data_IF_664739973872
#
_entry.id   IF_664739973872
#
_cell.length_a   1.000
_cell.length_b   1.000
_cell.length_c   1.000
_cell.angle_alpha   90.00
_cell.angle_beta   90.00
_cell.angle_gamma   90.00
#
_symmetry.space_group_name_H-M   'P 1'
#
loop_
_entity.id
_entity.type
_entity.pdbx_description
1 polymer ?
#
# COMPACT_ATOMS: atom_id res chain seq x y z
N UNK A 1 -28.52 7.88 -10.68
CA UNK A 1 -29.57 6.73 -10.90
C UNK A 1 -30.39 6.61 -12.38
N UNK A 2 -30.14 7.39 -13.17
CA UNK A 2 -30.88 7.63 -14.45
C UNK A 2 -31.36 6.96 -15.35
N UNK A 3 -30.39 6.39 -15.65
CA UNK A 3 -30.11 5.62 -16.70
C UNK A 3 -30.37 3.81 -16.46
N UNK A 4 -30.97 3.16 -15.84
CA UNK A 4 -31.62 1.71 -15.84
C UNK A 4 -32.28 1.15 -16.93
N UNK A 5 -32.23 0.14 -17.91
CA UNK A 5 -32.93 0.14 -18.63
C UNK A 5 -34.54 -0.99 -17.79
N UNK A 6 -35.60 -0.25 -18.41
CA UNK A 6 -37.00 -0.06 -18.02
C UNK A 6 -37.92 -1.23 -18.78
N UNK A 7 -38.61 -2.05 -17.62
CA UNK A 7 -39.64 -2.76 -18.17
C UNK A 7 -40.64 -2.59 -17.21
N UNK A 8 -41.89 -2.95 -17.87
CA UNK A 8 -43.54 -2.42 -17.15
C UNK A 8 -43.90 -4.11 -16.43
N UNK A 9 -44.28 -3.93 -15.11
CA UNK A 9 -44.74 -4.69 -14.09
C UNK A 9 -44.98 -4.60 -12.86
N UNK A 10 -46.29 -4.55 -12.24
CA UNK A 10 -46.75 -3.94 -11.09
C UNK A 10 -46.47 -4.17 -9.49
N UNK A 11 -45.74 -5.68 -9.91
CA UNK A 11 -45.04 -6.11 -8.36
C UNK A 11 -44.24 -6.04 -7.84
N UNK A 12 -42.87 -5.63 -8.48
CA UNK A 12 -41.68 -5.09 -7.77
C UNK A 12 -40.81 -3.98 -9.33
N UNK A 13 -40.42 -2.75 -8.36
CA UNK A 13 -40.50 -1.88 -8.85
C UNK A 13 -38.81 -1.91 -9.29
N UNK A 14 -38.30 -1.93 -10.64
CA UNK A 14 -36.91 -1.08 -11.26
C UNK A 14 -36.10 -1.84 -10.64
N UNK A 15 -35.65 -1.50 -9.39
CA UNK A 15 -34.61 -1.24 -8.50
C UNK A 15 -34.03 -3.26 -8.32
N UNK A 16 -35.07 -3.94 -8.08
CA UNK A 16 -34.91 -5.03 -7.38
C UNK A 16 -34.34 -5.98 -8.36
N UNK A 17 -33.56 -5.90 -9.44
CA UNK A 17 -33.38 -6.70 -10.83
C UNK A 17 -31.71 -6.36 -11.57
N UNK A 18 -31.46 -5.44 -11.01
CA UNK A 18 -30.02 -5.58 -11.15
C UNK A 18 -29.15 -4.96 -10.17
N UNK A 19 -28.08 -5.69 -10.49
CA UNK A 19 -26.92 -5.11 -9.37
C UNK A 19 -26.15 -4.01 -9.69
N UNK A 20 -26.05 -2.77 -8.98
CA UNK A 20 -25.08 -1.28 -8.44
C UNK A 20 -23.79 -1.30 -8.68
N UNK A 21 -23.02 -1.07 -9.06
CA UNK A 21 -21.28 -0.93 -8.51
C UNK A 21 -21.20 0.00 -8.45
N UNK A 22 -20.88 0.90 -7.75
CA UNK A 22 -19.87 2.31 -7.61
C UNK A 22 -18.51 1.97 -7.10
N UNK A 23 -17.35 2.41 -8.07
CA UNK A 23 -16.32 2.15 -7.32
C UNK A 23 -15.86 4.01 -7.76
N UNK A 24 -15.22 4.37 -6.07
CA UNK A 24 -14.34 5.47 -6.23
C UNK A 24 -12.72 5.34 -5.90
N UNK A 25 -12.02 5.75 -6.78
CA UNK A 25 -10.68 5.44 -6.75
C UNK A 25 -9.65 7.23 -6.16
N UNK A 26 -9.56 6.51 -5.27
CA UNK A 26 -8.51 7.92 -4.23
C UNK A 26 -6.97 7.61 -4.58
N UNK A 27 -6.45 8.78 -5.19
CA UNK A 27 -5.27 8.68 -5.27
C UNK A 27 -4.52 10.19 -4.27
N UNK A 28 -3.51 9.60 -3.08
CA UNK A 28 -3.25 10.72 -2.13
C UNK A 28 -1.24 10.26 -2.97
N UNK A 29 -1.23 11.48 -2.88
CA UNK A 29 0.44 11.97 -3.19
C UNK A 29 0.86 13.37 -2.19
N UNK A 30 1.46 12.39 -1.55
CA UNK A 30 2.08 13.45 0.23
C UNK A 30 2.87 14.99 -0.82
N UNK A 31 2.40 15.55 -0.70
CA UNK A 31 3.21 17.20 -1.07
C UNK A 31 4.53 17.53 -0.06
N UNK A 32 5.91 17.37 -0.87
CA UNK A 32 6.94 17.81 -0.33
C UNK A 32 8.14 16.54 0.16
N UNK A 33 7.45 15.81 -0.08
CA UNK A 33 8.56 14.10 0.21
C UNK A 33 9.30 13.44 -1.21
N UNK A 34 10.22 13.96 -1.14
CA UNK A 34 11.28 13.06 -2.32
C UNK A 34 12.06 12.25 -2.09
N UNK A 35 11.82 11.06 -2.61
CA UNK A 35 10.32 10.61 -3.71
C UNK A 35 8.78 10.57 -3.30
N UNK A 36 7.95 10.83 -4.16
CA UNK A 36 6.23 11.03 -3.34
C UNK A 36 5.97 9.46 -3.47
N UNK A 37 5.79 8.60 -2.48
CA UNK A 37 5.32 7.35 -2.47
C UNK A 37 3.17 7.83 -2.56
N UNK A 38 2.86 7.29 -3.81
CA UNK A 38 1.45 7.88 -3.83
C UNK A 38 0.99 6.51 -3.57
N UNK A 39 -0.07 6.72 -2.61
CA UNK A 39 -1.04 5.42 -1.93
C UNK A 39 -2.32 5.34 -2.84
N UNK A 40 -2.80 4.88 -3.24
CA UNK A 40 -3.96 4.54 -3.15
C UNK A 40 -4.97 3.37 -2.70
N UNK A 41 -6.05 3.96 -2.52
CA UNK A 41 -7.40 3.13 -1.76
C UNK A 41 -8.43 3.37 -3.22
N UNK A 42 -9.36 2.13 -2.98
CA UNK A 42 -10.36 1.97 -3.73
C UNK A 42 -11.82 1.89 -2.88
N UNK A 43 -12.36 2.54 -3.01
CA UNK A 43 -13.98 1.97 -2.23
C UNK A 43 -14.89 2.01 -3.17
N UNK A 44 -15.50 0.73 -3.16
CA UNK A 44 -16.45 -0.33 -3.93
C UNK A 44 -17.76 -0.09 -3.05
N UNK A 45 -18.74 0.41 -3.46
CA UNK A 45 -20.19 0.66 -3.19
C UNK A 45 -21.14 -0.68 -3.83
N UNK A 46 -21.64 -1.60 -3.15
CA UNK A 46 -22.52 -2.22 -3.95
C UNK A 46 -23.80 -2.75 -3.57
N UNK A 47 -24.73 -2.57 -4.69
CA UNK A 47 -26.20 -2.11 -4.42
C UNK A 47 -26.71 -3.65 -5.25
N UNK A 48 -26.94 -4.61 -4.37
CA UNK A 48 -27.77 -6.07 -5.14
C UNK A 48 -28.98 -5.92 -5.28
N UNK A 49 -28.99 -7.08 -6.19
CA UNK A 49 -30.70 -7.40 -6.61
C UNK A 49 -31.03 -8.08 -5.90
N UNK A 50 -32.46 -7.91 -5.49
CA UNK A 50 -33.73 -8.81 -4.88
C UNK A 50 -32.57 -10.23 -4.60
N UNK A 51 -32.95 -11.06 -3.77
CA UNK A 51 -32.59 -11.98 -3.32
C UNK A 51 -33.99 -13.26 -3.37
N UNK A 52 -35.07 -12.64 -3.39
CA UNK A 52 -35.85 -13.30 -3.66
C UNK A 52 -36.22 -14.09 -4.54
N UNK A 53 -36.84 -15.57 -4.59
CA UNK A 53 -37.20 -16.25 -5.26
C UNK A 53 -38.67 -16.10 -6.32
N UNK A 54 -38.61 -16.18 -7.23
CA UNK A 54 -40.06 -16.24 -8.16
C UNK A 54 -40.04 -17.50 -8.28
N UNK A 55 -41.91 -17.51 -7.59
CA UNK A 55 -42.30 -18.79 -7.36
C UNK A 55 -42.70 -19.11 -8.74
N UNK A 56 -42.81 -20.32 -9.04
CA UNK A 56 -43.17 -21.29 -9.72
C UNK A 56 -44.94 -21.05 -10.17
N UNK A 57 -45.46 -20.16 -11.40
CA UNK A 57 -46.98 -19.89 -11.74
C UNK A 57 -47.21 -18.56 -12.04
N UNK A 58 -46.46 -17.98 -12.21
CA UNK A 58 -47.06 -16.21 -12.15
C UNK A 58 -46.05 -15.43 -13.60
N UNK A 59 -45.34 -16.35 -14.08
CA UNK A 59 -44.08 -15.67 -15.15
C UNK A 59 -44.27 -16.67 -16.43
N UNK A 60 -43.88 -15.32 -17.37
CA UNK A 60 -44.11 -15.42 -18.87
C UNK A 60 -42.63 -16.31 -18.98
N UNK A 61 -42.24 -16.84 -20.57
CA UNK A 61 -40.87 -17.35 -20.63
C UNK A 61 -39.57 -16.40 -20.41
N UNK A 62 -40.04 -15.52 -21.14
CA UNK A 62 -38.92 -14.04 -21.10
C UNK A 62 -38.62 -13.62 -19.70
N UNK A 63 -39.57 -13.11 -18.45
CA UNK A 63 -39.26 -13.13 -17.22
C UNK A 63 -39.13 -14.02 -16.45
N UNK A 64 -39.06 -15.52 -16.76
CA UNK A 64 -38.15 -17.05 -16.34
C UNK A 64 -36.52 -16.56 -17.28
N UNK A 65 -36.24 -16.28 -17.93
CA UNK A 65 -35.12 -16.64 -18.56
C UNK A 65 -34.18 -14.93 -17.62
N UNK A 66 -35.18 -13.45 -17.29
CA UNK A 66 -34.39 -12.78 -17.11
C UNK A 66 -33.99 -12.58 -15.54
N UNK A 67 -35.18 -13.48 -14.82
CA UNK A 67 -35.09 -13.81 -13.34
C UNK A 67 -34.08 -14.37 -13.13
N UNK A 68 -33.86 -15.62 -13.81
CA UNK A 68 -32.72 -16.63 -13.81
C UNK A 68 -31.42 -16.05 -13.71
N UNK A 69 -31.28 -14.84 -14.96
CA UNK A 69 -29.78 -14.39 -15.10
C UNK A 69 -29.81 -13.75 -13.81
N UNK A 70 -30.27 -12.99 -12.96
CA UNK A 70 -30.56 -12.32 -11.85
C UNK A 70 -29.73 -13.14 -10.57
N UNK A 71 -30.69 -14.10 -10.29
CA UNK A 71 -30.50 -14.94 -9.33
C UNK A 71 -29.50 -15.95 -10.01
N UNK A 72 -28.73 -16.15 -10.62
CA UNK A 72 -27.18 -16.67 -11.38
C UNK A 72 -26.29 -16.16 -10.48
N UNK A 73 -26.38 -14.90 -10.68
CA UNK A 73 -25.29 -13.97 -9.98
C UNK A 73 -25.32 -14.35 -8.80
N UNK A 74 -26.28 -14.17 -7.74
CA UNK A 74 -26.38 -14.44 -6.76
C UNK A 74 -26.48 -15.38 -5.82
N UNK A 75 -26.64 -16.79 -6.73
CA UNK A 75 -26.36 -18.21 -6.51
C UNK A 75 -25.00 -18.14 -6.54
N UNK A 76 -23.59 -17.61 -7.34
CA UNK A 76 -22.72 -17.85 -7.41
C UNK A 76 -22.37 -17.38 -6.75
N UNK A 77 -22.63 -16.04 -6.29
CA UNK A 77 -22.32 -15.40 -4.79
C UNK A 77 -22.36 -16.28 -3.93
N UNK A 78 -23.30 -16.20 -3.28
CA UNK A 78 -23.26 -17.67 -2.26
C UNK A 78 -22.60 -19.20 -2.32
N UNK A 79 -22.32 -19.61 -3.54
CA UNK A 79 -20.99 -20.85 -3.82
C UNK A 79 -19.80 -20.21 -3.72
N UNK A 80 -19.32 -19.03 -4.14
CA UNK A 80 -18.03 -18.03 -3.63
C UNK A 80 -17.82 -18.48 -2.05
N UNK A 81 -19.16 -17.58 -1.31
CA UNK A 81 -18.86 -17.45 0.23
C UNK A 81 -18.81 -19.11 0.56
N UNK A 82 -19.81 -19.84 0.30
CA UNK A 82 -19.51 -21.39 0.56
C UNK A 82 -18.33 -21.90 0.58
N UNK A 83 -17.77 -21.80 -0.77
CA UNK A 83 -15.86 -22.06 -1.20
C UNK A 83 -15.22 -21.50 -0.01
N UNK A 84 -14.93 -20.01 0.28
CA UNK A 84 -14.21 -19.72 1.08
C UNK A 84 -14.31 -19.96 2.52
N UNK A 85 -15.79 -20.37 2.45
CA UNK A 85 -16.28 -21.30 4.24
C UNK A 85 -15.91 -22.15 4.63
N UNK A 86 -15.19 -23.12 3.55
CA UNK A 86 -15.37 -24.76 3.85
C UNK A 86 -13.45 -24.88 3.75
N UNK A 87 -13.12 -25.15 5.05
CA UNK A 87 -11.87 -25.40 5.41
C UNK A 87 -11.28 -26.92 3.80
N UNK A 88 -11.78 -27.18 3.10
CA UNK A 88 -11.31 -28.17 2.80
C UNK A 88 -11.53 -27.54 1.21
N UNK A 89 -12.38 -26.58 0.75
CA UNK A 89 -12.41 -26.21 -0.42
C UNK A 89 -12.12 -24.71 -1.03
N UNK A 90 -11.74 -24.14 0.84
CA UNK A 90 -10.73 -22.78 0.40
C UNK A 90 -9.38 -22.95 -0.17
N UNK A 91 -8.31 -23.96 -0.28
CA UNK A 91 -7.67 -23.90 -1.26
C UNK A 91 -7.69 -24.63 -2.25
N UNK A 92 -8.92 -25.06 -2.84
CA UNK A 92 -8.98 -24.87 -4.20
C UNK A 92 -9.66 -24.35 -5.01
N UNK A 93 -10.16 -24.53 -6.24
CA UNK A 93 -10.80 -23.45 -6.65
C UNK A 93 -12.12 -22.60 -6.66
N UNK A 94 -11.89 -21.49 -6.29
CA UNK A 94 -13.12 -20.67 -6.29
C UNK A 94 -13.90 -20.55 -7.50
N UNK A 95 -15.75 -20.42 -7.44
CA UNK A 95 -15.66 -19.74 -9.01
C UNK A 95 -16.29 -18.43 -9.75
N UNK A 96 -15.32 -17.67 -9.14
CA UNK A 96 -15.30 -16.06 -9.36
C UNK A 96 -15.85 -15.78 -10.31
N UNK A 97 -15.57 -16.63 -11.58
CA UNK A 97 -15.44 -16.42 -13.10
C UNK A 97 -17.05 -17.17 -13.51
N UNK A 98 -17.74 -17.71 -12.61
CA UNK A 98 -19.24 -18.14 -13.31
C UNK A 98 -20.12 -16.73 -13.03
N UNK A 99 -20.10 -15.39 -12.53
CA UNK A 99 -20.34 -14.52 -12.96
C UNK A 99 -20.17 -13.61 -12.65
N UNK A 100 -20.29 -12.22 -13.77
CA UNK A 100 -19.58 -11.20 -13.87
C UNK A 100 -19.33 -10.40 -12.33
N UNK A 101 -20.51 -10.41 -11.65
CA UNK A 101 -20.60 -9.78 -10.19
C UNK A 101 -19.21 -10.11 -9.41
N UNK A 102 -19.18 -12.17 -9.50
CA UNK A 102 -18.31 -12.31 -8.30
C UNK A 102 -16.89 -12.16 -9.04
N UNK A 103 -16.86 -11.63 -10.63
CA UNK A 103 -15.53 -11.61 -10.90
C UNK A 103 -15.23 -9.93 -10.29
N UNK A 104 -15.97 -8.99 -10.38
CA UNK A 104 -15.81 -7.73 -10.21
C UNK A 104 -15.45 -7.86 -8.18
N UNK A 105 -16.07 -8.37 -8.04
CA UNK A 105 -16.54 -8.58 -6.18
C UNK A 105 -14.96 -9.65 -5.49
N UNK A 106 -14.36 -10.29 -6.29
CA UNK A 106 -12.92 -11.40 -6.31
C UNK A 106 -12.02 -10.44 -5.19
N UNK A 107 -11.56 -9.18 -5.07
CA UNK A 107 -10.81 -9.02 -4.20
C UNK A 107 -11.41 -8.22 -2.59
N UNK A 108 -12.72 -8.22 -2.71
CA UNK A 108 -13.49 -8.25 -1.79
C UNK A 108 -13.78 -9.31 -0.84
N UNK A 109 -13.90 -10.53 -1.93
CA UNK A 109 -14.21 -11.97 -1.08
C UNK A 109 -13.68 -12.71 -1.13
N UNK A 110 -12.25 -12.49 -0.13
CA UNK A 110 -11.15 -13.37 0.27
C UNK A 110 -9.80 -12.86 -0.34
N UNK A 111 -9.79 -11.44 -0.33
CA UNK A 111 -8.82 -10.74 -1.27
C UNK A 111 -8.61 -10.09 -0.07
N UNK A 112 -7.40 -8.57 -1.10
CA UNK A 112 -7.08 -7.86 -0.64
C UNK A 112 -7.77 -6.50 0.34
N UNK A 113 -8.83 -6.70 -0.31
CA UNK A 113 -9.85 -5.33 0.38
C UNK A 113 -10.21 -5.75 1.68
N UNK A 114 -10.47 -4.84 2.56
CA UNK A 114 -11.76 -4.62 4.09
C UNK A 114 -12.98 -4.66 2.76
N UNK A 115 -14.05 -5.14 3.85
CA UNK A 115 -15.30 -5.44 2.99
C UNK A 115 -16.15 -5.42 4.05
N UNK A 116 -17.67 -5.07 3.96
CA UNK A 116 -18.79 -5.10 4.73
C UNK A 116 -19.49 -5.43 3.91
N UNK A 117 -20.23 -6.49 4.61
CA UNK A 117 -21.83 -6.66 4.10
C UNK A 117 -22.97 -6.22 4.97
N UNK A 118 -23.77 -5.80 4.21
CA UNK A 118 -24.90 -4.99 5.11
C UNK A 118 -26.38 -5.94 4.55
N UNK A 119 -26.63 -6.70 5.57
CA UNK A 119 -27.77 -7.64 5.06
C UNK A 119 -29.78 -6.88 5.54
N UNK A 120 -30.21 -6.84 4.93
CA UNK A 120 -31.42 -6.13 4.28
C UNK A 120 -32.37 -7.20 5.06
N UNK A 121 -32.93 -7.03 5.34
CA UNK A 121 -34.59 -8.23 6.15
C UNK A 121 -36.04 -7.40 6.30
N UNK A 122 -36.61 -7.96 5.88
CA UNK A 122 -38.20 -7.57 6.07
C UNK A 122 -38.35 -8.00 7.73
N UNK A 123 -39.37 -7.53 8.62
CA UNK A 123 -40.05 -7.86 9.93
C UNK A 123 -41.28 -8.57 9.39
N UNK A 124 -41.57 -8.45 7.96
CA UNK A 124 -42.84 -8.91 7.81
C UNK A 124 -42.95 -10.49 8.03
N UNK A 125 -43.96 -11.31 8.42
CA UNK A 125 -44.61 -12.84 8.89
C UNK A 125 -44.52 -13.71 7.45
N UNK A 126 -44.47 -12.75 6.67
CA UNK A 126 -44.90 -13.18 4.99
C UNK A 126 -43.54 -13.36 4.73
N UNK A 127 -42.55 -12.48 4.67
CA UNK A 127 -41.35 -12.54 4.30
C UNK A 127 -40.17 -13.57 4.98
N UNK A 128 -40.50 -14.35 6.31
CA UNK A 128 -39.89 -14.93 7.49
C UNK A 128 -38.45 -15.93 6.61
N UNK A 129 -39.03 -16.73 5.69
CA UNK A 129 -38.47 -17.74 4.82
C UNK A 129 -37.24 -16.57 4.06
N UNK A 130 -37.34 -15.31 3.43
CA UNK A 130 -36.38 -15.14 2.82
C UNK A 130 -35.62 -14.53 3.68
N UNK A 131 -36.34 -13.55 4.94
CA UNK A 131 -35.38 -13.65 6.00
C UNK A 131 -34.36 -14.18 6.48
N UNK A 132 -34.91 -15.26 7.00
CA UNK A 132 -33.96 -16.86 7.24
C UNK A 132 -33.15 -17.10 6.38
N UNK A 133 -33.12 -16.94 4.79
CA UNK A 133 -32.26 -17.00 4.18
C UNK A 133 -31.18 -16.40 4.24
N UNK A 134 -31.45 -15.22 4.57
CA UNK A 134 -30.39 -13.59 4.40
C UNK A 134 -29.51 -14.06 5.57
N UNK A 135 -30.21 -14.28 6.47
CA UNK A 135 -29.37 -13.88 7.92
C UNK A 135 -28.40 -16.02 7.64
N UNK A 136 -28.75 -16.50 7.20
CA UNK A 136 -28.19 -17.80 6.90
C UNK A 136 -27.01 -17.64 6.74
N UNK A 137 -27.16 -16.51 4.96
CA UNK A 137 -26.24 -15.89 4.13
C UNK A 137 -25.17 -15.22 4.80
N UNK A 138 -25.51 -14.18 5.58
CA UNK A 138 -24.40 -13.28 6.10
C UNK A 138 -23.73 -14.07 7.23
N UNK A 139 -24.59 -14.58 7.77
CA UNK A 139 -23.91 -15.71 8.75
C UNK A 139 -22.71 -16.44 8.36
N UNK A 140 -22.58 -17.12 6.90
CA UNK A 140 -21.60 -17.38 6.50
C UNK A 140 -20.38 -16.53 5.84
N UNK A 141 -20.93 -15.01 5.20
CA UNK A 141 -20.48 -14.15 4.80
C UNK A 141 -19.04 -13.72 5.63
N UNK A 142 -19.38 -13.38 7.08
CA UNK A 142 -18.81 -13.37 8.43
C UNK A 142 -17.71 -14.01 8.64
N UNK A 143 -17.40 -15.04 8.00
CA UNK A 143 -16.79 -15.77 8.34
C UNK A 143 -15.57 -15.92 7.04
N UNK A 144 -15.45 -15.08 6.35
CA UNK A 144 -14.40 -15.17 5.14
C UNK A 144 -13.45 -13.92 5.84
N UNK A 145 -12.15 -14.68 5.38
CA UNK A 145 -11.15 -13.99 6.21
C UNK A 145 -10.34 -13.82 4.47
N UNK A 146 -10.34 -12.28 4.55
CA UNK A 146 -10.16 -11.55 4.04
C UNK A 146 -8.19 -10.84 4.21
N UNK A 147 -7.03 -10.62 3.29
CA UNK A 147 -5.79 -10.58 3.88
C UNK A 147 -5.58 -8.63 3.71
N UNK A 148 -6.25 -7.46 4.04
CA UNK A 148 -5.83 -6.59 3.74
C UNK A 148 -4.27 -5.93 3.24
N UNK A 149 -4.54 -5.21 2.14
CA UNK A 149 -2.96 -5.13 1.77
C UNK A 149 -3.04 -3.46 1.26
N UNK A 150 -2.21 -2.71 1.67
CA UNK A 150 -2.09 -1.03 1.55
C UNK A 150 -1.42 -1.46 0.03
N UNK A 151 -2.15 -0.91 -1.35
CA UNK A 151 -1.85 -0.83 -2.35
C UNK A 151 -0.77 0.12 -2.47
N UNK A 152 0.46 0.38 -2.50
CA UNK A 152 1.52 1.38 -2.95
C UNK A 152 1.47 0.63 -4.23
N UNK A 153 1.61 1.69 -5.02
CA UNK A 153 2.15 1.51 -6.80
C UNK A 153 3.34 0.98 -6.26
N UNK A 154 3.96 -0.37 -5.94
CA UNK A 154 5.74 -0.83 -6.26
C UNK A 154 6.12 0.39 -7.52
N UNK A 155 5.73 -0.11 -8.73
CA UNK A 155 6.43 0.66 -10.20
C UNK A 155 6.81 2.29 -9.37
N UNK A 156 5.75 2.83 -8.82
CA UNK A 156 6.57 4.46 -8.28
C UNK A 156 7.27 4.06 -7.24
N UNK A 157 7.10 3.33 -6.18
CA UNK A 157 7.95 2.98 -5.44
C UNK A 157 9.58 3.12 -6.14
N UNK A 158 9.75 2.23 -7.06
CA UNK A 158 11.17 1.67 -7.79
C UNK A 158 11.41 3.19 -8.05
N UNK A 159 10.57 3.38 -8.98
CA UNK A 159 10.77 4.90 -9.96
C UNK A 159 11.69 6.14 -8.75
N UNK A 160 10.76 6.13 -8.04
CA UNK A 160 10.92 7.10 -6.46
C UNK A 160 12.44 6.82 -5.97
N UNK A 161 12.82 5.42 -5.86
CA UNK A 161 14.16 4.79 -5.95
C UNK A 161 15.39 5.16 -6.40
N UNK A 162 15.29 4.70 -7.71
CA UNK A 162 16.08 5.20 -8.97
C UNK A 162 15.79 6.69 -9.00
N UNK A 163 14.87 7.43 -9.02
CA UNK A 163 15.32 9.11 -9.15
C UNK A 163 16.43 9.34 -8.13
N UNK A 164 16.47 8.81 -7.05
CA UNK A 164 17.12 9.21 -5.70
C UNK A 164 18.11 8.92 -6.11
N UNK A 165 18.48 7.86 -6.80
CA UNK A 165 20.10 7.31 -7.15
C UNK A 165 20.71 7.93 -8.04
N UNK A 166 19.81 7.98 -8.86
CA UNK A 166 20.11 9.18 -10.24
C UNK A 166 20.79 10.35 -9.61
N UNK A 167 20.10 11.17 -8.95
CA UNK A 167 20.44 12.28 -7.99
C UNK A 167 21.91 12.28 -7.28
N UNK A 168 21.92 11.66 -6.62
CA UNK A 168 23.10 11.10 -6.04
C UNK A 168 24.34 10.94 -7.01
N UNK A 169 24.30 10.32 -7.94
CA UNK A 169 25.36 9.67 -8.61
C UNK A 169 25.39 11.24 -9.65
N UNK A 170 25.04 12.25 -10.00
CA UNK A 170 25.17 13.41 -10.50
C UNK A 170 26.08 13.96 -9.73
N UNK A 171 25.44 14.02 -8.38
CA UNK A 171 26.04 15.17 -7.31
C UNK A 171 27.69 14.74 -7.47
N UNK A 172 27.87 13.20 -6.91
CA UNK A 172 29.06 13.24 -6.81
C UNK A 172 29.97 12.97 -8.23
N UNK A 173 29.14 12.65 -9.05
CA UNK A 173 30.03 12.88 -10.58
C UNK A 173 30.26 14.65 -10.78
N UNK A 174 29.49 15.18 -10.51
CA UNK A 174 29.87 16.85 -10.40
C UNK A 174 30.65 17.32 -9.39
N UNK A 175 31.02 16.62 -7.74
CA UNK A 175 32.02 17.11 -6.99
C UNK A 175 33.51 16.39 -7.59
N UNK A 176 33.25 15.37 -8.17
CA UNK A 176 34.71 14.66 -8.79
C UNK A 176 35.13 15.50 -10.01
N UNK A 177 34.10 15.98 -10.82
CA UNK A 177 34.43 16.42 -12.53
C UNK A 177 35.45 18.46 -11.58
N UNK A 178 34.57 18.77 -10.63
CA UNK A 178 34.97 20.05 -9.66
C UNK A 178 36.53 19.98 -9.59
N UNK A 179 37.04 18.74 -8.77
CA UNK A 179 38.47 18.16 -8.43
C UNK A 179 39.58 17.94 -9.24
N UNK A 180 39.03 17.07 -10.55
CA UNK A 180 39.68 16.81 -11.64
C UNK A 180 40.95 17.96 -11.78
N UNK A 181 40.69 19.13 -12.12
CA UNK A 181 41.00 19.87 -12.74
C UNK A 181 42.14 20.99 -11.55
N UNK A 182 41.75 20.73 -10.41
CA UNK A 182 42.88 21.01 -8.95
C UNK A 182 43.91 20.13 -9.17
N UNK A 183 43.48 18.57 -9.06
CA UNK A 183 44.83 17.92 -9.25
C UNK A 183 45.84 17.86 -11.08
N UNK A 184 45.10 18.34 -12.19
CA UNK A 184 45.55 18.59 -13.24
C UNK A 184 46.71 19.59 -12.81
N UNK A 185 46.13 20.64 -12.12
CA UNK A 185 47.17 22.01 -12.21
C UNK A 185 48.09 21.54 -11.23
N UNK A 186 47.76 20.95 -10.20
CA UNK A 186 49.25 20.60 -9.47
C UNK A 186 49.97 19.47 -9.91
N UNK A 187 49.70 18.93 -10.70
CA UNK A 187 50.57 18.44 -12.24
C UNK A 187 51.16 19.00 -13.20
N UNK A 188 50.72 20.23 -13.15
CA UNK A 188 51.20 21.34 -14.22
C UNK A 188 52.44 22.09 -13.68
N UNK A 189 52.04 22.46 -12.74
CA UNK A 189 52.90 23.10 -11.70
C UNK A 189 54.03 22.64 -11.22
N UNK A 190 54.07 21.53 -10.70
CA UNK A 190 55.14 20.49 -10.24
C UNK A 190 56.21 20.60 -11.76
N UNK A 191 55.93 21.03 -13.02
CA UNK A 191 57.06 20.92 -14.04
C UNK A 191 57.55 22.05 -14.67
N UNK A 192 59.02 22.73 -13.62
CA UNK A 192 60.21 23.13 -14.31
C UNK A 192 61.15 22.76 -14.66
N UNK A 193 61.43 21.96 -15.65
CA UNK A 193 63.06 22.10 -16.50
C UNK A 193 62.94 23.00 -17.81
N UNK A 194 63.91 23.63 -18.00
CA UNK A 194 64.43 24.33 -19.14
C UNK A 194 64.94 22.77 -20.23
N UNK A 195 64.57 23.45 -21.56
CA UNK A 195 65.48 22.31 -22.31
C UNK A 195 66.76 23.25 -23.20
N UNK A 196 68.02 22.74 -22.72
CA UNK A 196 68.25 23.25 -23.60
C UNK A 196 69.59 21.93 -23.67
N UNK A 197 69.91 21.39 -24.77
CA UNK A 197 70.60 20.78 -25.28
C UNK A 197 71.69 19.47 -24.57
N UNK A 198 71.40 18.28 -25.65
CA UNK A 198 72.37 16.90 -26.40
C UNK A 198 72.47 16.03 -24.86
N UNK A 199 71.94 14.52 -25.43
CA UNK A 199 72.87 13.56 -24.96
C UNK A 199 72.83 12.93 -24.08
N UNK A 200 72.57 11.61 -24.38
CA UNK A 200 72.46 9.95 -23.41
C UNK A 200 72.01 9.93 -22.17
N UNK A 201 70.84 9.20 -22.52
CA UNK A 201 70.69 7.98 -22.00
C UNK A 201 70.93 7.84 -20.21
N UNK A 202 70.19 7.83 -18.91
CA UNK A 202 69.48 7.16 -17.89
C UNK A 202 70.17 7.92 -16.73
N UNK A 203 69.22 7.34 -15.72
CA UNK A 203 67.84 7.52 -15.02
C UNK A 203 67.20 8.53 -14.68
N UNK A 204 66.58 9.33 -14.98
CA UNK A 204 65.76 10.53 -14.27
C UNK A 204 64.98 9.79 -12.87
N UNK A 205 65.58 9.47 -12.16
CA UNK A 205 64.63 9.39 -10.42
C UNK A 205 64.84 9.75 -9.72
N UNK A 206 66.03 10.89 -9.23
CA UNK A 206 66.24 11.27 -7.94
C UNK A 206 66.04 12.66 -7.69
N UNK A 207 65.99 13.47 -8.71
CA UNK A 207 66.13 15.23 -8.39
C UNK A 207 65.04 15.47 -8.52
N UNK A 208 63.74 14.79 -8.95
CA UNK A 208 62.79 15.55 -8.62
C UNK A 208 61.78 15.71 -6.94
N UNK A 209 62.37 14.96 -6.42
CA UNK A 209 62.44 14.75 -4.57
C UNK A 209 62.89 15.63 -3.96
N UNK A 210 64.27 16.43 -4.88
CA UNK A 210 65.33 17.49 -3.94
C UNK A 210 64.74 18.43 -4.44
N UNK A 211 63.80 19.07 -5.23
CA UNK A 211 62.94 20.53 -5.43
C UNK A 211 61.96 20.93 -4.93
N UNK A 212 61.23 19.89 -4.20
CA UNK A 212 60.42 19.82 -3.20
C UNK A 212 60.36 20.11 -1.77
N UNK A 213 62.11 20.47 -1.39
CA UNK A 213 62.31 20.96 -0.06
C UNK A 213 62.83 22.53 -0.08
N UNK A 214 62.77 23.27 -1.18
CA UNK A 214 62.65 24.46 -1.55
C UNK A 214 62.06 25.53 -1.43
N UNK A 215 60.84 25.76 -0.66
CA UNK A 215 59.97 26.11 -0.31
C UNK A 215 59.78 26.49 0.90
N UNK A 216 60.27 26.99 1.66
CA UNK A 216 59.31 27.49 3.08
C UNK A 216 58.82 26.04 4.50
N UNK A 217 58.22 25.29 3.77
CA UNK A 217 57.76 24.35 4.77
C UNK A 217 58.41 22.89 4.44
N UNK A 218 59.59 22.22 5.03
CA UNK A 218 59.89 21.46 4.79
C UNK A 218 59.23 20.42 4.55
N UNK A 219 59.22 19.66 4.00
CA UNK A 219 58.66 18.15 3.57
C UNK A 219 57.82 17.69 5.02
N UNK A 220 58.88 17.73 5.81
CA UNK A 220 58.74 16.87 7.24
C UNK A 220 57.66 17.44 8.28
N UNK A 221 57.33 19.24 7.93
CA UNK A 221 56.17 19.85 8.54
C UNK A 221 55.32 19.75 7.89
N UNK A 222 55.05 19.86 6.23
CA UNK A 222 53.93 19.29 5.37
C UNK A 222 53.76 17.58 5.91
N UNK A 223 54.13 16.54 6.25
CA UNK A 223 54.16 15.41 6.63
C UNK A 223 53.62 15.42 8.26
N UNK A 224 54.17 16.43 9.00
CA UNK A 224 53.70 16.44 10.36
C UNK A 224 52.36 17.22 10.16
N UNK A 225 52.13 18.33 9.68
CA UNK A 225 50.76 18.74 9.13
C UNK A 225 49.60 17.76 9.19
N UNK A 226 49.81 17.16 7.96
CA UNK A 226 49.00 15.76 7.44
C UNK A 226 48.59 14.54 8.49
N UNK A 227 49.66 14.51 9.47
CA UNK A 227 49.74 13.47 10.32
C UNK A 227 48.51 14.05 11.22
N UNK A 228 48.45 15.30 11.73
CA UNK A 228 47.81 15.75 12.57
C UNK A 228 46.52 15.90 12.26
N UNK A 229 46.07 16.10 11.18
CA UNK A 229 45.06 16.53 10.61
C UNK A 229 44.22 14.87 10.32
N UNK A 230 44.87 13.65 10.02
CA UNK A 230 44.65 12.35 10.27
C UNK A 230 44.14 11.98 11.34
N UNK A 231 44.92 11.97 12.24
CA UNK A 231 44.93 11.84 13.49
C UNK A 231 42.90 12.54 13.94
N UNK A 232 43.50 14.13 14.30
CA UNK A 232 42.28 14.65 14.32
C UNK A 232 40.63 14.23 13.42
N UNK A 233 40.95 14.02 12.57
CA UNK A 233 39.61 13.35 11.55
C UNK A 233 39.40 12.14 11.72
N UNK A 234 40.13 11.07 12.32
CA UNK A 234 40.15 10.00 13.11
C UNK A 234 39.88 9.82 14.27
N UNK A 235 39.90 11.30 15.33
CA UNK A 235 39.20 11.43 16.60
C UNK A 235 37.62 12.16 16.36
N UNK A 236 37.33 12.65 15.12
CA UNK A 236 35.90 13.54 14.67
C UNK A 236 35.10 12.15 14.24
N UNK A 237 35.56 11.04 13.21
CA UNK A 237 35.12 9.60 13.05
C UNK A 237 34.64 9.24 14.55
N UNK A 238 35.93 9.04 15.34
CA UNK A 238 35.35 8.08 16.52
C UNK A 238 33.87 8.76 17.29
N UNK A 239 34.05 9.90 17.31
CA UNK A 239 32.60 10.90 18.42
C UNK A 239 31.16 11.21 17.40
N UNK A 240 31.75 10.40 15.82
CA UNK A 240 30.34 10.47 15.15
C UNK A 240 29.46 9.34 14.76
N UNK A 241 30.74 8.41 15.33
CA UNK A 241 30.35 6.93 15.12
C UNK A 241 29.47 6.89 16.43
N UNK A 242 30.34 7.05 17.61
CA UNK A 242 29.49 6.85 19.07
C UNK A 242 28.35 7.50 18.93
N UNK A 243 27.53 9.05 18.55
CA UNK A 243 26.32 9.91 18.80
C UNK A 243 25.34 8.73 17.16
N UNK A 244 25.93 8.25 16.26
CA UNK A 244 25.45 7.62 15.54
C UNK A 244 24.83 5.95 15.67
N UNK A 245 25.45 5.36 17.17
CA UNK A 245 25.20 4.24 17.92
C UNK A 245 24.26 4.51 18.60
N UNK A 246 24.65 6.05 19.42
CA UNK A 246 23.29 6.39 20.29
C UNK A 246 22.22 6.77 19.85
N UNK A 247 21.92 7.24 18.28
CA UNK A 247 20.90 7.33 18.10
C UNK A 247 20.44 6.42 17.39
N UNK A 248 20.74 5.36 16.75
CA UNK A 248 20.04 3.75 16.45
C UNK A 248 19.87 3.54 17.75
N UNK A 249 20.65 3.35 18.97
CA UNK A 249 20.09 3.00 20.13
C UNK A 249 18.70 3.66 20.77
N UNK A 250 18.77 4.77 20.17
CA UNK A 250 17.32 5.32 20.13
C UNK A 250 16.17 5.45 19.70
N UNK A 251 16.36 5.34 18.60
CA UNK A 251 15.50 4.78 17.43
C UNK A 251 14.64 3.15 17.95
N UNK A 252 15.66 2.13 17.69
CA UNK A 252 15.36 0.64 18.31
C UNK A 252 14.58 0.97 19.86
N UNK A 253 14.67 1.67 20.91
CA UNK A 253 13.91 2.09 22.16
C UNK A 253 12.55 2.31 21.60
N UNK A 254 12.46 3.54 20.70
CA UNK A 254 11.12 4.40 20.32
C UNK A 254 10.42 3.14 19.00
N UNK A 255 11.55 2.33 18.70
CA UNK A 255 10.48 1.12 17.39
C UNK A 255 10.02 -0.24 18.37
N UNK A 256 10.44 -0.28 19.98
CA UNK A 256 10.11 -1.57 20.44
C UNK A 256 8.75 -0.91 21.27
N UNK A 257 9.44 0.81 21.86
CA UNK A 257 8.13 0.81 22.30
C UNK A 257 6.75 1.36 21.31
N UNK A 258 6.81 2.00 20.49
CA UNK A 258 5.38 1.60 19.34
C UNK A 258 4.94 0.30 18.90
N UNK A 259 5.89 -0.74 19.33
CA UNK A 259 5.51 -2.46 19.04
C UNK A 259 4.43 -2.48 20.71
N UNK A 260 4.85 -2.08 21.34
CA UNK A 260 4.09 -2.03 22.96
C UNK A 260 2.70 -1.45 22.50
N UNK A 261 2.58 -0.43 22.45
CA UNK A 261 1.90 0.36 22.17
C UNK A 261 0.89 -0.01 20.72
N UNK A 262 1.22 -0.38 19.71
CA UNK A 262 0.33 -1.07 18.41
C UNK A 262 0.00 -2.28 18.86
N UNK A 263 0.80 -3.27 19.98
CA UNK A 263 -0.05 -4.38 20.96
C UNK A 263 -1.28 -3.93 21.54
N UNK A 264 -1.03 -3.07 22.42
CA UNK A 264 -1.81 -2.33 23.79
C UNK A 264 -3.07 -1.61 23.01
N UNK A 265 -3.03 -0.69 21.84
CA UNK A 265 -3.96 -0.32 20.84
C UNK A 265 -5.04 -1.66 20.42
N UNK A 266 -4.47 -2.70 19.62
CA UNK A 266 -4.64 -3.84 18.74
C UNK A 266 -5.84 -4.47 20.57
N UNK A 267 -5.59 -4.70 22.05
CA UNK A 267 -6.23 -5.30 22.44
C UNK A 267 -7.48 -4.66 23.13
N UNK A 268 -6.89 -3.14 23.48
CA UNK A 268 -8.07 -2.46 23.54
C UNK A 268 -9.16 -2.18 22.30
N UNK A 269 -8.55 -2.41 21.12
CA UNK A 269 -9.97 -2.25 20.23
C UNK A 269 -10.61 -3.97 19.92
N UNK A 270 -9.49 -4.89 20.85
CA UNK A 270 -10.78 -5.69 21.41
C UNK A 270 -11.47 -5.65 22.15
N UNK A 271 -11.22 -5.28 23.37
CA UNK A 271 -11.92 -5.18 24.62
C UNK A 271 -13.22 -3.96 24.11
N UNK A 272 -13.00 -2.87 23.58
CA UNK A 272 -14.32 -2.11 22.80
C UNK A 272 -14.93 -2.49 21.50
N UNK A 273 -14.30 -3.91 20.76
CA UNK A 273 -15.15 -4.29 19.89
C UNK A 273 -16.13 -5.55 20.68
N UNK A 274 -15.58 -5.82 21.88
CA UNK A 274 -16.36 -6.70 22.47
C UNK A 274 -17.46 -6.04 23.78
N UNK A 275 -16.97 -4.67 24.43
CA UNK A 275 -18.25 -4.20 24.60
C UNK A 275 -19.19 -3.16 23.51
N UNK A 276 -18.47 -3.01 22.18
CA UNK A 276 -19.31 -2.52 21.53
C UNK A 276 -20.23 -4.21 20.57
N UNK A 277 -19.74 -5.17 20.63
CA UNK A 277 -20.18 -6.20 20.25
C UNK A 277 -21.81 -6.55 21.13
N UNK A 278 -21.53 -6.80 22.66
CA UNK A 278 -22.85 -5.91 23.97
C UNK A 278 -23.58 -5.25 23.45
N UNK A 279 -23.54 -4.17 22.81
CA UNK A 279 -24.07 -2.73 22.08
C UNK A 279 -24.94 -3.20 20.44
N UNK A 280 -24.06 -3.23 19.67
CA UNK A 280 -24.26 -3.32 18.27
C UNK A 280 -25.40 -4.25 18.02
N UNK A 281 -25.24 -5.33 18.83
CA UNK A 281 -26.80 -6.38 18.66
C UNK A 281 -27.68 -6.41 19.30
N UNK A 282 -28.02 -4.91 20.13
CA UNK A 282 -29.07 -3.96 20.62
C UNK A 282 -29.16 -2.53 19.57
N UNK A 283 -28.35 -2.67 18.93
CA UNK A 283 -28.07 -0.96 18.04
C UNK A 283 -28.64 -1.05 16.56
N UNK A 284 -28.52 -2.56 16.32
CA UNK A 284 -29.21 -3.19 14.86
C UNK A 284 -30.44 -3.18 14.78
N UNK A 285 -31.03 -3.30 15.96
CA UNK A 285 -32.62 -3.73 16.16
C UNK A 285 -33.16 -2.81 17.00
N UNK A 286 -33.03 -1.31 17.04
CA UNK A 286 -33.65 -0.03 17.35
C UNK A 286 -34.70 0.28 15.99
N UNK A 287 -35.17 -1.18 15.54
CA UNK A 287 -36.76 -0.09 15.63
C UNK A 287 -37.04 1.29 14.94
N UNK A 288 -37.42 1.28 14.03
CA UNK A 288 -38.12 2.41 13.35
C UNK A 288 -39.86 2.29 13.61
N UNK A 289 -39.65 2.81 14.85
CA UNK A 289 -40.97 2.84 15.66
C UNK A 289 -41.29 4.62 16.33
N UNK A 290 -42.03 4.90 15.93
CA UNK A 290 -42.40 6.30 15.54
C UNK A 290 -42.35 7.02 14.73
N UNK A 291 -43.03 7.06 14.02
CA UNK A 291 -44.71 7.29 13.55
C UNK A 291 -45.88 7.03 12.77
N UNK A 292 -46.80 5.84 12.95
CA UNK A 292 -48.02 5.87 12.02
C UNK A 292 -49.39 6.24 13.65
N UNK A 293 -49.64 7.35 13.60
CA UNK A 293 -50.55 7.95 14.56
C UNK A 293 -51.04 8.89 13.74
N UNK A 294 -52.27 9.21 13.51
CA UNK A 294 -52.82 10.58 13.14
C UNK A 294 -52.99 11.02 11.36
N UNK A 295 -54.25 11.23 11.01
CA UNK A 295 -54.72 11.45 10.09
C UNK A 295 -54.73 10.49 8.50
#
# INVERSE_FOLDING_TARGET
MQSRQTSSQPQNEHSSRSHSILTLSIKHSPTGAQPAVVTQGKLCIVDLAGSERVKDGDCTERLQEETGNINRSLLTLGQCITALVDPKKRNGHIPYRDSKLTMLLSDSLGGGGITLMIACVSPRAANLQETMNTLRYSSKAKRIKNKPVAKSDLCEQVLATLQREIRTLTEENMILRQHLPKFQEDLESGVCVHSTGGGSTEPIGHDVWSAYTGSGASLRSLLQDLMWEIDKLHGEKTVLLDKQESSDQQRERLSQENTRLLRKLRDLERQKAIESHCHCIVMACIVKEHDMSDV
#
